data_IF_203511021014
#
_entry.id   IF_203511021014
#
_cell.length_a   1.000
_cell.length_b   1.000
_cell.length_c   1.000
_cell.angle_alpha   90.00
_cell.angle_beta   90.00
_cell.angle_gamma   90.00
#
_symmetry.space_group_name_H-M   'P 1'
#
loop_
_entity.id
_entity.type
_entity.pdbx_description
1 polymer ?
#
# COMPACT_ATOMS: atom_id res chain seq x y z
N UNK A 1 -24.40 -55.76 -54.37
CA UNK A 1 -23.66 -54.92 -53.27
C UNK A 1 -24.24 -54.92 -52.07
N UNK A 2 -23.17 -55.39 -51.33
CA UNK A 2 -24.26 -55.97 -49.50
C UNK A 2 -23.48 -54.74 -49.06
N UNK A 3 -23.87 -53.95 -48.22
CA UNK A 3 -24.24 -52.74 -47.87
C UNK A 3 -23.88 -53.27 -46.35
N UNK A 4 -22.41 -52.87 -46.27
CA UNK A 4 -22.22 -52.84 -44.60
C UNK A 4 -22.48 -52.04 -43.74
N UNK A 5 -23.47 -51.86 -42.78
CA UNK A 5 -23.97 -51.05 -41.73
C UNK A 5 -23.08 -51.37 -40.61
N UNK A 6 -22.40 -50.29 -40.01
CA UNK A 6 -22.29 -50.40 -38.80
C UNK A 6 -22.41 -49.57 -37.65
N UNK A 7 -22.67 -50.58 -36.44
CA UNK A 7 -23.51 -50.22 -35.42
C UNK A 7 -22.43 -49.89 -34.03
N UNK A 8 -22.40 -49.24 -33.64
CA UNK A 8 -21.38 -49.35 -32.16
C UNK A 8 -21.69 -49.66 -31.53
N UNK A 9 -20.69 -50.71 -30.50
CA UNK A 9 -21.22 -51.18 -29.19
C UNK A 9 -21.34 -50.59 -27.99
N UNK A 10 -22.85 -50.66 -27.27
CA UNK A 10 -23.01 -50.29 -26.17
C UNK A 10 -21.84 -49.99 -25.42
N UNK A 11 -21.83 -48.61 -24.59
CA UNK A 11 -20.77 -49.17 -23.30
C UNK A 11 -21.37 -49.82 -22.36
N UNK A 12 -20.01 -50.41 -21.77
CA UNK A 12 -20.12 -51.14 -20.76
C UNK A 12 -20.83 -50.42 -19.49
N UNK A 13 -21.74 -51.11 -18.67
CA UNK A 13 -22.41 -50.45 -17.32
C UNK A 13 -21.38 -50.36 -16.57
N UNK A 14 -20.32 -51.08 -16.33
CA UNK A 14 -18.94 -50.87 -15.30
C UNK A 14 -18.31 -49.18 -16.08
N UNK A 15 -18.85 -48.96 -16.44
CA UNK A 15 -17.79 -47.45 -16.82
C UNK A 15 -18.94 -46.74 -16.31
N UNK A 16 -20.29 -46.73 -16.15
CA UNK A 16 -21.08 -45.88 -16.00
C UNK A 16 -21.81 -45.92 -14.50
N UNK A 17 -21.24 -46.62 -13.77
CA UNK A 17 -21.37 -46.86 -12.47
C UNK A 17 -20.52 -46.44 -11.38
N UNK A 18 -19.54 -45.78 -12.16
CA UNK A 18 -18.24 -45.36 -11.43
C UNK A 18 -17.20 -46.02 -11.42
N UNK A 19 -16.25 -45.64 -11.01
CA UNK A 19 -14.63 -47.03 -10.95
C UNK A 19 -14.98 -47.65 -9.66
N UNK A 20 -15.38 -48.80 -9.70
CA UNK A 20 -15.98 -49.84 -8.81
C UNK A 20 -14.34 -50.58 -7.97
N UNK A 21 -14.11 -50.26 -6.94
CA UNK A 21 -12.97 -50.83 -6.01
C UNK A 21 -11.87 -49.80 -5.69
N UNK A 22 -11.72 -48.85 -5.54
CA UNK A 22 -11.29 -47.49 -5.99
C UNK A 22 -11.31 -46.74 -5.07
N UNK A 23 -10.36 -46.13 -3.69
CA UNK A 23 -10.43 -45.59 -2.27
C UNK A 23 -10.48 -44.25 -3.29
N UNK A 24 -11.97 -43.46 -1.92
CA UNK A 24 -11.73 -42.23 -2.64
C UNK A 24 -10.63 -41.60 -1.97
N UNK A 25 -10.17 -40.40 -2.80
CA UNK A 25 -9.29 -39.90 -2.70
C UNK A 25 -9.34 -38.62 -1.76
N UNK A 26 -8.70 -39.47 -0.36
CA UNK A 26 -9.31 -38.56 0.84
C UNK A 26 -8.11 -36.97 0.71
N UNK A 27 -8.99 -35.32 0.88
CA UNK A 27 -8.88 -34.26 0.53
C UNK A 27 -7.81 -34.12 1.77
N UNK A 28 -6.63 -34.11 1.61
CA UNK A 28 -5.90 -33.82 2.83
C UNK A 28 -5.99 -31.77 3.15
N UNK A 29 -6.36 -31.28 4.53
CA UNK A 29 -6.44 -30.16 4.97
C UNK A 29 -5.38 -29.32 4.35
N UNK A 30 -5.43 -28.28 3.96
CA UNK A 30 -3.78 -27.14 3.61
C UNK A 30 -3.15 -27.13 5.04
N UNK A 31 -1.97 -27.37 5.08
CA UNK A 31 -1.29 -27.50 6.13
C UNK A 31 -0.85 -25.82 6.66
N UNK A 32 -1.15 -25.79 7.58
CA UNK A 32 -1.02 -24.43 8.49
C UNK A 32 0.34 -24.18 8.44
N UNK A 33 1.17 -22.99 8.06
CA UNK A 33 2.28 -22.97 8.46
C UNK A 33 2.77 -22.61 9.58
N UNK A 34 3.79 -23.22 10.49
CA UNK A 34 4.14 -23.50 11.76
C UNK A 34 4.72 -21.50 11.69
N UNK A 35 4.33 -21.27 12.64
CA UNK A 35 5.44 -19.33 12.54
C UNK A 35 6.74 -19.46 13.44
N UNK A 36 7.66 -18.83 11.67
CA UNK A 36 9.02 -19.01 11.93
C UNK A 36 9.61 -16.97 12.58
N UNK A 37 10.56 -17.51 13.39
CA UNK A 37 11.24 -16.19 14.45
C UNK A 37 12.02 -15.63 13.41
N UNK A 38 11.39 -14.51 12.32
CA UNK A 38 12.65 -14.15 11.88
C UNK A 38 13.60 -13.25 12.37
N UNK A 39 14.86 -13.61 12.35
CA UNK A 39 15.94 -12.73 12.77
C UNK A 39 15.90 -11.12 13.08
N UNK A 40 15.29 -11.06 11.12
CA UNK A 40 15.27 -9.88 11.09
C UNK A 40 14.08 -8.50 11.91
N UNK A 41 13.15 -9.62 12.50
CA UNK A 41 11.56 -8.85 13.30
C UNK A 41 12.40 -8.12 14.18
N UNK A 42 13.46 -9.58 14.88
CA UNK A 42 14.06 -9.32 16.67
C UNK A 42 14.79 -8.32 15.94
N UNK A 43 15.66 -7.77 15.18
CA UNK A 43 16.49 -6.69 15.32
C UNK A 43 15.84 -5.39 14.21
N UNK A 44 15.07 -5.44 14.25
CA UNK A 44 13.87 -4.13 14.13
C UNK A 44 13.41 -3.53 15.36
N UNK A 45 12.53 -4.94 15.54
CA UNK A 45 12.05 -4.59 17.33
C UNK A 45 13.32 -4.12 18.18
N UNK A 46 14.49 -4.45 18.27
CA UNK A 46 15.65 -4.12 18.99
C UNK A 46 16.02 -2.42 18.58
N UNK A 47 15.75 -2.13 17.30
CA UNK A 47 15.83 -1.00 16.41
C UNK A 47 14.87 0.28 16.73
N UNK A 48 13.45 -0.39 17.21
CA UNK A 48 12.18 0.14 17.58
C UNK A 48 12.23 0.58 19.00
N UNK A 49 12.57 -0.16 19.92
CA UNK A 49 12.97 0.03 21.11
C UNK A 49 13.98 1.19 21.72
N UNK A 50 14.74 0.98 20.85
CA UNK A 50 16.03 2.10 21.17
C UNK A 50 15.59 3.79 20.79
N UNK A 51 14.87 3.82 19.36
CA UNK A 51 13.96 4.82 19.01
C UNK A 51 12.88 5.35 20.17
N UNK A 52 12.54 5.20 20.49
CA UNK A 52 11.37 5.06 21.78
C UNK A 52 11.77 5.36 23.00
N UNK A 53 12.78 5.13 23.15
CA UNK A 53 14.38 5.20 24.38
C UNK A 53 14.69 6.83 23.90
N UNK A 54 15.21 7.02 23.12
CA UNK A 54 15.51 8.71 22.41
C UNK A 54 14.97 9.41 22.36
N UNK A 55 13.28 9.35 21.80
CA UNK A 55 12.11 10.08 21.74
C UNK A 55 11.79 9.95 23.47
N UNK A 56 11.47 9.19 24.25
CA UNK A 56 11.53 9.83 25.34
C UNK A 56 12.27 10.54 26.28
N UNK A 57 13.59 10.54 26.22
CA UNK A 57 14.80 11.19 26.49
C UNK A 57 14.73 12.58 26.29
N UNK A 58 14.51 12.73 25.08
CA UNK A 58 14.17 14.03 23.77
C UNK A 58 12.96 15.01 24.90
N UNK A 59 12.07 14.04 24.59
CA UNK A 59 10.67 14.74 25.32
C UNK A 59 10.99 15.22 26.89
N UNK A 60 11.74 14.35 27.51
CA UNK A 60 12.22 14.72 28.80
C UNK A 60 13.04 16.54 28.95
N UNK A 61 13.95 16.47 28.35
CA UNK A 61 14.87 17.30 28.04
C UNK A 61 14.04 18.63 27.20
N UNK A 62 12.92 18.44 26.69
CA UNK A 62 12.35 19.30 26.28
C UNK A 62 11.40 19.65 27.38
N UNK A 63 10.62 19.16 28.07
CA UNK A 63 9.47 19.44 29.57
C UNK A 63 10.64 19.92 30.40
N UNK A 64 11.63 19.62 30.60
CA UNK A 64 13.13 20.46 31.61
C UNK A 64 12.92 21.66 31.38
N UNK A 65 13.33 22.03 29.65
CA UNK A 65 13.71 23.21 29.35
C UNK A 65 12.59 23.78 29.37
N UNK A 66 11.15 23.53 28.95
CA UNK A 66 10.66 24.14 28.93
C UNK A 66 9.75 24.59 30.27
N UNK A 67 10.00 24.47 31.53
CA UNK A 67 9.62 24.30 33.01
C UNK A 67 10.62 25.83 33.17
N UNK A 68 9.68 26.56 33.52
CA UNK A 68 9.96 27.50 34.14
C UNK A 68 10.42 27.76 35.59
N UNK A 69 11.56 28.18 35.25
CA UNK A 69 12.40 27.93 36.49
C UNK A 69 12.97 29.09 37.06
N UNK A 70 12.07 30.15 38.20
CA UNK A 70 12.67 31.25 38.50
C UNK A 70 13.75 31.66 38.90
N UNK A 71 14.79 32.19 38.45
CA UNK A 71 16.30 32.78 38.85
C UNK A 71 16.31 33.44 40.29
N UNK A 72 17.04 32.91 41.59
CA UNK A 72 17.06 33.46 42.41
C UNK A 72 17.00 35.06 42.76
N UNK A 73 16.28 35.91 43.28
CA UNK A 73 16.33 37.05 43.51
C UNK A 73 17.30 37.56 44.25
N UNK A 74 18.87 38.00 43.27
CA UNK A 74 19.62 38.51 43.76
C UNK A 74 19.93 39.77 43.29
N UNK A 75 19.10 40.75 43.17
CA UNK A 75 18.64 41.99 42.58
C UNK A 75 19.29 42.79 43.95
N UNK A 76 18.88 42.19 45.51
CA UNK A 76 19.24 42.77 46.47
C UNK A 76 20.54 43.23 46.83
N UNK A 77 21.24 42.00 46.47
CA UNK A 77 23.39 41.70 46.59
C UNK A 77 23.67 42.25 45.50
N UNK A 78 23.29 42.58 44.23
CA UNK A 78 24.10 42.99 42.96
C UNK A 78 24.01 43.97 43.10
N UNK A 79 24.90 45.14 42.32
CA UNK A 79 24.64 46.78 41.82
C UNK A 79 24.00 46.99 41.28
N UNK A 80 23.15 47.87 41.51
CA UNK A 80 22.10 48.32 40.48
C UNK A 80 22.74 48.28 38.90
N UNK A 81 21.82 48.13 37.79
CA UNK A 81 22.05 47.88 36.51
C UNK A 81 22.53 49.14 35.88
N UNK A 82 23.91 49.08 35.84
CA UNK A 82 24.44 50.52 34.86
C UNK A 82 24.29 49.90 33.38
N UNK A 83 23.24 50.42 32.57
CA UNK A 83 23.37 49.96 31.28
C UNK A 83 24.74 50.47 30.48
N UNK A 84 25.55 49.61 30.17
CA UNK A 84 27.05 50.39 29.19
C UNK A 84 26.41 50.46 28.23
N UNK A 85 26.13 51.65 27.83
CA UNK A 85 26.36 52.17 26.55
C UNK A 85 27.70 52.43 25.79
N UNK A 86 27.90 51.10 25.64
CA UNK A 86 28.93 50.90 24.38
C UNK A 86 28.25 51.27 22.91
N UNK A 87 29.07 52.08 22.40
CA UNK A 87 28.27 52.76 20.81
C UNK A 87 28.06 51.28 20.30
N UNK A 88 28.24 50.28 20.43
CA UNK A 88 27.64 48.98 19.60
C UNK A 88 26.51 49.42 19.16
N UNK A 89 26.07 50.07 18.49
CA UNK A 89 24.80 49.61 17.47
C UNK A 89 25.45 48.61 17.21
N UNK A 90 24.52 47.10 17.77
CA UNK A 90 24.71 46.07 16.85
C UNK A 90 24.04 46.26 15.73
N UNK A 91 25.16 46.32 15.02
CA UNK A 91 24.65 46.07 13.08
C UNK A 91 24.25 45.19 13.09
N UNK A 92 22.31 45.28 13.56
CA UNK A 92 22.09 43.40 13.28
C UNK A 92 21.73 43.84 11.54
N UNK A 93 22.45 42.81 10.80
CA UNK A 93 22.67 43.00 9.43
C UNK A 93 21.29 42.54 9.27
N UNK A 94 20.33 43.26 8.93
CA UNK A 94 18.78 43.03 8.74
C UNK A 94 18.59 42.32 7.42
N UNK A 95 19.67 42.29 6.59
CA UNK A 95 19.94 41.17 5.13
C UNK A 95 20.18 39.51 5.77
N UNK A 96 20.59 39.58 6.79
CA UNK A 96 20.91 38.30 7.45
C UNK A 96 19.57 37.85 7.89
N UNK A 97 19.31 38.75 8.43
CA UNK A 97 17.84 38.07 8.94
C UNK A 97 16.37 38.07 7.91
N UNK A 98 16.19 38.96 7.05
CA UNK A 98 15.45 38.65 6.08
C UNK A 98 15.72 37.30 5.47
N UNK A 99 17.25 37.04 5.01
CA UNK A 99 17.39 35.50 4.36
C UNK A 99 17.40 34.37 4.99
N UNK A 100 17.29 34.62 6.66
CA UNK A 100 16.99 33.39 7.73
C UNK A 100 15.75 33.28 7.71
N UNK A 101 14.87 34.66 7.70
CA UNK A 101 13.55 34.54 7.77
C UNK A 101 12.49 33.94 6.72
N UNK A 102 13.14 34.24 5.72
CA UNK A 102 12.64 33.85 3.91
C UNK A 102 13.18 32.21 4.05
N UNK A 103 14.16 31.79 4.31
CA UNK A 103 14.60 30.35 4.37
C UNK A 103 13.86 29.19 5.13
N UNK A 104 13.72 30.05 6.65
CA UNK A 104 12.44 29.49 7.28
C UNK A 104 10.78 29.24 6.70
N UNK A 105 10.84 30.30 6.25
CA UNK A 105 9.54 30.49 5.24
C UNK A 105 9.28 29.43 4.46
N UNK A 106 10.46 29.38 3.34
CA UNK A 106 10.75 28.22 1.86
C UNK A 106 10.54 27.10 2.68
N UNK A 107 11.09 26.67 4.11
CA UNK A 107 11.15 25.59 4.45
C UNK A 107 9.54 24.50 4.96
N UNK A 108 9.09 25.87 5.46
CA UNK A 108 7.38 25.58 6.33
C UNK A 108 6.84 25.28 4.90
N UNK A 109 7.26 25.75 3.84
CA UNK A 109 6.34 25.59 2.60
C UNK A 109 6.45 24.40 1.72
N UNK A 110 7.78 24.24 1.62
CA UNK A 110 7.97 22.91 1.24
C UNK A 110 7.89 22.13 2.23
N UNK A 111 7.96 21.63 3.03
CA UNK A 111 6.67 20.84 4.15
C UNK A 111 5.30 20.64 3.84
N UNK A 112 4.60 21.38 4.03
CA UNK A 112 2.98 21.87 3.35
C UNK A 112 2.67 21.15 2.15
N UNK A 113 3.44 21.43 1.07
CA UNK A 113 3.77 21.00 -0.11
C UNK A 113 3.75 19.23 -0.16
N UNK A 114 4.47 18.56 0.43
CA UNK A 114 5.14 17.86 0.74
C UNK A 114 4.40 16.33 1.39
N UNK A 115 3.73 17.19 1.96
CA UNK A 115 2.45 16.79 2.86
C UNK A 115 1.05 16.73 2.31
N UNK A 116 0.20 17.50 1.38
CA UNK A 116 -0.33 18.16 0.29
C UNK A 116 0.02 17.21 -0.57
N UNK A 117 0.55 16.44 -1.43
CA UNK A 117 1.01 15.70 -1.97
C UNK A 117 0.98 14.35 -1.53
N UNK A 118 1.36 13.80 -0.47
CA UNK A 118 1.58 12.57 0.23
C UNK A 118 -0.47 12.29 0.27
N UNK A 119 -1.02 13.45 0.82
CA UNK A 119 -2.59 13.26 0.94
C UNK A 119 -3.19 12.93 -0.36
N UNK A 120 -2.54 13.98 -1.31
CA UNK A 120 -2.87 13.59 -2.55
C UNK A 120 -3.02 12.11 -3.22
N UNK A 121 -1.92 12.08 -3.34
CA UNK A 121 -1.43 10.62 -3.55
C UNK A 121 -2.61 9.01 -2.84
N UNK A 122 -2.87 9.44 -1.31
CA UNK A 122 -3.08 8.47 -0.87
C UNK A 122 -4.89 8.99 -1.15
N UNK A 123 -5.43 9.85 -1.36
CA UNK A 123 -6.88 10.18 -1.88
C UNK A 123 -6.66 9.46 -3.26
N UNK A 124 -6.16 9.57 -4.12
CA UNK A 124 -6.45 9.08 -5.45
C UNK A 124 -6.12 7.28 -4.66
N UNK A 125 -5.11 7.03 -4.48
CA UNK A 125 -4.97 5.55 -4.67
C UNK A 125 -6.39 4.97 -3.83
N UNK A 126 -7.04 6.29 -3.12
CA UNK A 126 -8.77 5.59 -2.07
C UNK A 126 -9.50 5.62 -3.30
N UNK A 127 -10.09 6.66 -3.77
CA UNK A 127 -10.50 6.97 -5.32
C UNK A 127 -10.00 6.09 -6.37
N UNK A 128 -9.20 5.36 -6.73
CA UNK A 128 -8.96 4.73 -7.41
C UNK A 128 -9.03 3.21 -6.54
N UNK A 129 -9.07 2.93 -5.21
CA UNK A 129 -9.72 1.31 -5.18
C UNK A 129 -11.32 1.31 -4.69
N UNK A 130 -11.91 2.64 -4.53
CA UNK A 130 -13.38 2.94 -4.45
C UNK A 130 -13.81 2.73 -7.25
N UNK A 131 -13.58 3.63 -7.54
CA UNK A 131 -13.29 3.26 -9.01
C UNK A 131 -12.95 2.10 -9.44
N UNK A 132 -11.96 1.03 -9.09
CA UNK A 132 -12.07 -0.15 -9.49
C UNK A 132 -12.99 -1.01 -9.37
N UNK A 133 -14.09 -0.70 -10.13
CA UNK A 133 -15.37 -1.89 -10.09
C UNK A 133 -14.83 -3.38 -9.94
N UNK A 134 -15.20 -3.51 -9.26
CA UNK A 134 -15.31 -5.36 -8.64
C UNK A 134 -15.20 -5.73 -10.16
N UNK A 135 -14.86 -6.52 -10.65
CA UNK A 135 -14.84 -7.26 -11.89
C UNK A 135 -16.31 -7.57 -12.22
N UNK A 136 -17.24 -7.25 -12.89
CA UNK A 136 -18.58 -7.60 -13.03
C UNK A 136 -18.44 -9.48 -13.42
N UNK A 137 -18.44 -10.17 -12.61
CA UNK A 137 -18.27 -11.21 -13.11
C UNK A 137 -18.71 -11.95 -14.93
N UNK A 138 -18.26 -12.65 -15.23
CA UNK A 138 -18.25 -12.75 -16.87
C UNK A 138 -19.00 -13.56 -16.43
N UNK A 139 -20.42 -13.78 -17.11
CA UNK A 139 -21.89 -14.14 -17.33
C UNK A 139 -21.78 -15.39 -17.87
N UNK A 140 -21.43 -16.52 -17.03
CA UNK A 140 -22.14 -17.33 -17.48
C UNK A 140 -23.04 -17.92 -18.02
N UNK A 141 -23.06 -17.48 -19.39
CA UNK A 141 -24.14 -18.70 -20.22
C UNK A 141 -24.54 -19.68 -19.33
N UNK A 142 -26.07 -20.45 -20.05
CA UNK A 142 -25.93 -21.68 -20.01
C UNK A 142 -25.19 -22.35 -20.96
N UNK A 143 -24.80 -23.41 -20.62
CA UNK A 143 -24.34 -24.71 -21.74
C UNK A 143 -25.53 -24.86 -22.35
N UNK A 144 -25.86 -24.22 -24.47
CA UNK A 144 -26.50 -24.86 -25.20
C UNK A 144 -26.12 -25.68 -25.68
N UNK A 145 -26.94 -26.87 -26.07
CA UNK A 145 -26.45 -27.82 -26.86
C UNK A 145 -26.44 -27.81 -27.52
N UNK A 146 -25.06 -27.97 -28.63
CA UNK A 146 -24.91 -27.67 -29.75
C UNK A 146 -26.15 -28.04 -30.79
N UNK A 147 -26.51 -27.23 -31.72
CA UNK A 147 -28.30 -27.97 -32.65
C UNK A 147 -26.92 -29.12 -33.36
N UNK A 148 -27.57 -29.89 -33.84
CA UNK A 148 -26.97 -31.51 -34.52
C UNK A 148 -26.87 -30.81 -35.85
N UNK A 149 -26.02 -31.00 -36.73
CA UNK A 149 -25.00 -30.88 -38.19
C UNK A 149 -25.56 -29.92 -38.95
N UNK A 150 -25.93 -28.50 -38.86
CA UNK A 150 -26.11 -27.85 -39.43
C UNK A 150 -24.99 -27.74 -40.61
N UNK A 151 -25.29 -27.78 -42.17
CA UNK A 151 -24.68 -27.87 -42.96
C UNK A 151 -23.83 -26.65 -43.25
N UNK A 152 -22.19 -26.71 -43.35
CA UNK A 152 -21.88 -25.53 -43.29
C UNK A 152 -21.77 -24.40 -44.50
N UNK A 153 -22.51 -23.66 -44.59
CA UNK A 153 -22.69 -23.06 -45.68
C UNK A 153 -21.62 -22.17 -46.24
N UNK A 154 -21.09 -22.94 -47.10
CA UNK A 154 -19.86 -23.06 -48.16
C UNK A 154 -19.97 -21.65 -49.21
N UNK A 155 -19.12 -20.38 -48.89
CA UNK A 155 -19.17 -18.86 -49.56
C UNK A 155 -18.53 -19.06 -50.33
N UNK A 156 -19.69 -18.50 -51.62
CA UNK A 156 -19.41 -18.09 -52.69
C UNK A 156 -18.96 -17.27 -53.24
N UNK A 157 -17.63 -17.23 -53.85
CA UNK A 157 -17.04 -15.30 -54.43
C UNK A 157 -17.88 -14.92 -55.40
N UNK A 158 -17.94 -13.80 -55.70
CA UNK A 158 -18.40 -13.06 -56.60
C UNK A 158 -17.88 -13.54 -57.89
N UNK A 159 -19.03 -13.57 -59.01
CA UNK A 159 -18.33 -13.59 -59.94
C UNK A 159 -18.40 -12.31 -61.09
N UNK A 160 -17.41 -11.78 -61.02
CA UNK A 160 -16.91 -10.37 -61.72
C UNK A 160 -16.62 -10.86 -62.94
N UNK A 161 -17.55 -10.07 -63.94
CA UNK A 161 -17.78 -10.67 -65.62
C UNK A 161 -16.84 -9.45 -65.79
N UNK A 162 -15.94 -9.66 -66.63
CA UNK A 162 -15.40 -8.78 -67.63
C UNK A 162 -15.83 -8.58 -68.74
#
# INVERSE_FOLDING_TARGET
MEVYTFSARPLPLSTSMGVVGVPVKRTVAPTKPKPFNLLADQRVAIKAERRKQMIKADQKRWREAATFRARPNIVTFREPFRPRIENHASQVNFDQLKRTREALRAVMEQERLWEEKQMEKVAVAKLRREQVHKAQPIRCYRELEPKAEIQITVPQSPRFLH
#
